data_IF_310133501501
#
_entry.id   IF_310133501501
#
_cell.length_a   1.000
_cell.length_b   1.000
_cell.length_c   1.000
_cell.angle_alpha   90.00
_cell.angle_beta   90.00
_cell.angle_gamma   90.00
#
_symmetry.space_group_name_H-M   'P 1'
#
loop_
_entity.id
_entity.type
_entity.pdbx_description
1 polymer ?
#
# COMPACT_ATOMS: atom_id res chain seq x y z
N UNK A 1 -18.90 -1.03 -18.52
CA UNK A 1 -17.48 -1.59 -18.16
C UNK A 1 -16.97 -0.88 -16.96
N UNK A 2 -17.16 -1.20 -15.98
CA UNK A 2 -16.18 -0.88 -14.61
C UNK A 2 -15.11 -0.50 -14.56
N UNK A 3 -15.09 0.99 -15.69
CA UNK A 3 -13.78 1.39 -15.11
C UNK A 3 -13.09 1.55 -13.53
N UNK A 4 -12.89 0.45 -12.98
CA UNK A 4 -11.62 0.48 -11.41
C UNK A 4 -10.83 1.26 -11.84
N UNK A 5 -10.46 2.58 -11.52
CA UNK A 5 -9.55 3.22 -11.19
C UNK A 5 -8.11 2.28 -11.46
N UNK A 6 -7.16 2.02 -12.24
CA UNK A 6 -6.34 1.16 -11.77
C UNK A 6 -5.45 2.98 -11.03
N UNK A 7 -4.71 1.88 -9.88
CA UNK A 7 -3.66 3.05 -8.65
C UNK A 7 -2.69 4.16 -9.55
N UNK A 8 -2.82 4.21 -10.26
CA UNK A 8 -2.23 5.61 -11.46
C UNK A 8 -3.71 6.27 -10.84
N UNK A 9 -5.06 6.25 -10.87
CA UNK A 9 -6.11 7.17 -11.06
C UNK A 9 -6.36 7.30 -9.73
N UNK A 10 -6.54 6.75 -8.54
CA UNK A 10 -7.21 6.50 -7.23
C UNK A 10 -6.35 7.64 -6.06
N UNK A 11 -5.26 8.00 -6.99
CA UNK A 11 -4.63 8.87 -5.86
C UNK A 11 -3.35 9.93 -6.67
N UNK A 12 -3.35 11.07 -6.60
CA UNK A 12 -2.31 12.26 -6.52
C UNK A 12 -0.98 12.09 -6.67
N UNK A 13 -0.23 11.11 -7.34
CA UNK A 13 1.25 10.81 -7.68
C UNK A 13 2.03 12.31 -7.87
N UNK A 14 3.00 12.80 -7.39
CA UNK A 14 3.93 14.07 -7.93
C UNK A 14 4.38 13.28 -8.91
N UNK A 15 5.09 14.18 -9.93
CA UNK A 15 5.77 13.95 -10.39
C UNK A 15 7.07 13.51 -11.09
N UNK A 16 7.78 12.82 -9.96
CA UNK A 16 9.04 12.71 -9.93
C UNK A 16 8.70 11.09 -8.90
N UNK A 17 7.20 10.36 -8.53
CA UNK A 17 7.22 9.31 -7.33
C UNK A 17 7.56 8.08 -8.18
N UNK A 18 7.70 7.66 -9.44
CA UNK A 18 8.23 6.10 -10.00
C UNK A 18 9.38 6.57 -10.07
N UNK A 19 10.53 7.76 -9.93
CA UNK A 19 11.80 7.49 -10.22
C UNK A 19 12.05 7.56 -8.96
N UNK A 20 11.71 8.21 -7.81
CA UNK A 20 11.91 8.13 -6.46
C UNK A 20 12.38 6.54 -6.25
N UNK A 21 10.91 5.62 -6.12
CA UNK A 21 10.51 4.36 -5.50
C UNK A 21 11.15 3.12 -6.48
N UNK A 22 11.30 3.76 -7.77
CA UNK A 22 12.39 2.84 -8.46
C UNK A 22 14.02 2.61 -7.92
N UNK A 23 13.96 4.07 -7.72
CA UNK A 23 15.50 4.39 -7.49
C UNK A 23 15.74 3.85 -6.05
N UNK A 24 14.53 3.93 -5.16
CA UNK A 24 14.10 2.96 -3.83
C UNK A 24 14.82 1.52 -4.27
N UNK A 25 13.81 0.88 -4.84
CA UNK A 25 14.25 0.09 -5.26
C UNK A 25 15.83 -0.82 -5.34
N UNK A 26 16.47 -0.10 -6.38
CA UNK A 26 17.63 -0.66 -7.04
C UNK A 26 18.33 -0.29 -5.57
N UNK A 27 17.95 0.88 -4.68
CA UNK A 27 19.36 1.16 -3.24
C UNK A 27 19.00 -0.02 -2.35
N UNK A 28 17.74 -0.16 -1.80
CA UNK A 28 18.14 -1.22 -1.06
C UNK A 28 17.40 -2.38 -1.19
N UNK A 29 16.54 -2.64 -2.41
CA UNK A 29 16.61 -4.61 -2.77
C UNK A 29 15.19 -4.77 -2.36
N UNK A 30 14.71 -5.72 -3.75
CA UNK A 30 13.48 -6.00 -3.52
C UNK A 30 12.59 -6.58 -2.22
N UNK A 31 14.00 -7.77 -1.55
CA UNK A 31 13.48 -8.59 -0.54
C UNK A 31 13.03 -7.19 0.79
N UNK A 32 14.14 -5.97 1.03
CA UNK A 32 13.98 -5.08 2.00
C UNK A 32 12.60 -4.54 1.64
N UNK A 33 12.38 -3.53 0.52
CA UNK A 33 11.14 -3.04 0.66
C UNK A 33 9.83 -4.19 0.15
N UNK A 34 9.87 -5.31 0.29
CA UNK A 34 8.92 -6.63 0.39
C UNK A 34 8.62 -6.66 1.82
N UNK A 35 9.79 -6.42 2.83
CA UNK A 35 9.53 -6.93 4.44
C UNK A 35 8.74 -5.05 4.32
N UNK A 36 9.30 -3.65 4.41
CA UNK A 36 8.60 -2.89 4.55
C UNK A 36 7.04 -2.81 4.04
N UNK A 37 6.91 -3.09 3.07
CA UNK A 37 5.53 -3.64 2.34
C UNK A 37 4.19 -4.62 3.47
N UNK A 38 5.17 -5.50 4.35
CA UNK A 38 4.50 -6.17 5.19
C UNK A 38 4.30 -5.15 6.51
N UNK A 39 5.00 -4.03 6.73
CA UNK A 39 5.59 -3.75 7.83
C UNK A 39 4.19 -2.31 7.65
N UNK A 40 4.55 -2.02 6.73
CA UNK A 40 3.39 -0.87 6.80
C UNK A 40 1.85 -1.38 6.51
N UNK A 41 1.99 -2.50 6.12
CA UNK A 41 0.29 -3.20 5.94
C UNK A 41 -0.09 -3.52 7.26
N UNK A 42 0.87 -4.31 8.46
CA UNK A 42 1.15 -3.75 9.68
C UNK A 42 0.33 -2.46 10.77
N UNK A 43 0.87 -2.09 10.11
CA UNK A 43 0.92 -0.59 10.39
C UNK A 43 -0.86 0.02 10.53
N UNK A 44 -1.27 0.03 9.37
CA UNK A 44 -2.61 0.25 8.54
C UNK A 44 -3.58 -0.66 9.47
N UNK A 45 -2.82 -2.22 9.83
CA UNK A 45 -4.46 -2.71 10.73
C UNK A 45 -4.16 -1.90 11.72
N UNK A 46 -3.63 -1.63 13.01
CA UNK A 46 -2.93 -1.14 13.80
C UNK A 46 -4.04 0.15 14.18
N UNK A 47 -3.30 1.02 13.13
CA UNK A 47 -4.40 2.31 12.78
C UNK A 47 -5.57 2.37 12.78
N UNK A 48 -6.30 0.91 12.07
CA UNK A 48 -7.73 0.47 11.96
C UNK A 48 -8.32 0.68 13.08
N UNK A 49 -7.60 -0.29 13.88
CA UNK A 49 -7.90 -1.04 15.54
C UNK A 49 -7.75 0.32 16.47
N UNK A 50 -7.30 0.85 16.57
CA UNK A 50 -6.70 2.36 17.39
C UNK A 50 -7.92 3.48 16.80
N UNK A 51 -8.21 3.60 15.77
CA UNK A 51 -9.82 3.90 15.31
C UNK A 51 -10.98 3.68 15.47
N UNK A 52 -11.02 2.16 15.69
CA UNK A 52 -12.46 1.77 16.41
C UNK A 52 -11.93 1.70 17.64
N UNK A 53 -10.99 1.71 18.36
CA UNK A 53 -10.92 1.57 19.66
C UNK A 53 -11.10 3.06 20.57
N UNK A 54 -10.49 4.35 20.13
CA UNK A 54 -10.81 5.88 20.41
C UNK A 54 -11.70 6.34 20.02
N UNK A 55 -12.16 5.98 18.64
CA UNK A 55 -12.79 6.91 17.65
C UNK A 55 -12.02 7.52 16.47
N UNK A 56 -12.89 8.28 15.71
CA UNK A 56 -12.06 9.24 15.10
C UNK A 56 -11.47 10.81 15.55
N UNK A 57 -10.44 10.78 16.00
CA UNK A 57 -9.94 11.84 16.52
C UNK A 57 -9.04 12.46 15.50
N UNK A 58 -8.81 13.64 15.60
CA UNK A 58 -7.33 14.18 15.17
C UNK A 58 -6.41 13.34 14.69
N UNK A 59 -6.07 12.61 15.92
CA UNK A 59 -4.67 11.67 15.91
C UNK A 59 -4.90 10.92 15.47
N UNK A 60 -6.26 10.03 15.53
CA UNK A 60 -6.18 8.57 15.24
C UNK A 60 -6.60 8.82 13.40
N UNK A 61 -7.24 9.87 13.03
CA UNK A 61 -7.29 9.97 11.70
C UNK A 61 -5.97 10.63 11.04
N UNK A 62 -5.01 11.50 11.43
CA UNK A 62 -4.13 11.72 10.94
C UNK A 62 -2.90 10.53 10.68
N UNK A 63 -3.09 9.45 12.01
CA UNK A 63 -1.83 8.07 11.67
C UNK A 63 -2.86 7.25 10.65
N UNK A 64 -4.41 7.20 10.41
CA UNK A 64 -4.93 6.26 9.70
C UNK A 64 -4.05 7.18 7.43
N UNK A 65 -4.50 8.58 7.92
CA UNK A 65 -4.22 8.61 6.50
C UNK A 65 -2.86 8.67 6.01
N UNK A 66 -1.66 8.99 7.07
CA UNK A 66 -0.34 8.34 7.10
C UNK A 66 -0.10 6.76 6.59
N UNK A 67 -0.48 5.41 7.42
CA UNK A 67 -0.88 4.81 6.64
C UNK A 67 -1.29 3.92 6.02
N UNK A 68 -2.29 4.75 5.38
CA UNK A 68 -3.37 4.39 4.39
C UNK A 68 -1.68 4.56 3.12
N UNK A 69 -1.23 6.33 2.83
CA UNK A 69 -0.43 6.80 1.92
C UNK A 69 0.97 5.53 2.10
N UNK A 70 1.40 5.40 3.24
CA UNK A 70 2.18 4.30 2.97
C UNK A 70 1.90 2.93 2.23
N UNK A 71 0.80 2.30 2.76
CA UNK A 71 0.53 1.19 2.14
C UNK A 71 -0.09 1.26 0.47
N UNK A 72 -0.50 2.62 -0.07
CA UNK A 72 -0.33 2.60 -1.13
C UNK A 72 0.69 2.49 -2.59
N UNK A 73 1.58 3.12 -1.52
CA UNK A 73 3.20 3.44 -2.09
C UNK A 73 3.89 1.81 -1.82
N UNK A 74 3.70 0.98 -1.02
CA UNK A 74 3.62 -0.58 -1.07
C UNK A 74 3.37 -1.21 -2.37
N UNK A 75 1.54 -0.68 -2.40
CA UNK A 75 0.93 -1.60 -3.44
C UNK A 75 1.53 -1.59 -4.74
N UNK A 76 2.08 -0.25 -4.89
CA UNK A 76 2.77 -0.22 -6.28
C UNK A 76 4.22 -0.93 -5.94
N UNK A 77 4.86 -0.81 -5.08
CA UNK A 77 6.23 -1.30 -5.15
C UNK A 77 6.00 -2.71 -5.30
N UNK A 78 4.64 -3.49 -4.98
CA UNK A 78 4.91 -4.91 -4.79
C UNK A 78 4.36 -5.11 -6.89
N UNK A 79 3.81 -4.20 -6.89
CA UNK A 79 3.09 -4.07 -8.67
C UNK A 79 4.78 -4.18 -9.46
N UNK A 80 5.51 -3.38 -9.23
CA UNK A 80 6.39 -2.91 -9.48
C UNK A 80 7.88 -4.05 -9.49
N UNK A 81 7.96 -4.63 -8.29
CA UNK A 81 8.26 -5.54 -8.00
C UNK A 81 8.61 -7.09 -8.82
N UNK A 82 7.68 -7.24 -8.64
CA UNK A 82 7.05 -8.45 -8.48
C UNK A 82 6.54 -8.95 -10.30
N UNK A 83 5.91 -7.65 -11.14
CA UNK A 83 5.15 -7.56 -11.99
C UNK A 83 4.02 -8.11 -11.89
N UNK A 84 3.03 -7.63 -11.11
CA UNK A 84 1.80 -8.35 -11.12
C UNK A 84 0.53 -7.25 -11.24
N UNK A 85 -0.50 -7.63 -11.58
CA UNK A 85 -1.70 -6.60 -11.62
C UNK A 85 -3.11 -7.06 -11.22
N UNK A 86 -3.42 -5.93 -10.13
CA UNK A 86 -4.87 -6.64 -9.47
C UNK A 86 -5.67 -6.65 -11.02
N UNK A 87 -6.80 -7.89 -10.32
CA UNK A 87 -7.62 -8.82 -11.19
C UNK A 87 -9.29 -8.51 -10.31
N UNK A 88 -9.75 -7.76 -11.01
CA UNK A 88 -11.04 -7.14 -10.82
C UNK A 88 -12.60 -8.19 -10.06
N UNK A 89 -12.04 -9.47 -11.10
CA UNK A 89 -12.94 -10.48 -11.02
C UNK A 89 -13.21 -11.31 -9.64
N UNK A 90 -13.17 -10.75 -8.79
CA UNK A 90 -13.49 -11.53 -7.28
C UNK A 90 -14.32 -11.08 -7.10
N UNK A 91 -15.40 -11.64 -6.34
CA UNK A 91 -16.17 -11.44 -5.38
C UNK A 91 -16.16 -11.64 -3.36
N UNK A 92 -14.94 -12.08 -3.58
CA UNK A 92 -14.43 -12.03 -1.78
C UNK A 92 -14.16 -10.31 -1.00
N UNK A 93 -14.65 -10.41 -0.47
CA UNK A 93 -14.52 -9.00 0.10
C UNK A 93 -14.06 -9.67 1.90
N UNK A 94 -12.56 -9.71 2.21
CA UNK A 94 -12.25 -9.97 3.02
C UNK A 94 -12.38 -8.23 4.20
N UNK A 95 -12.43 -9.08 5.55
CA UNK A 95 -12.71 -7.70 6.12
C UNK A 95 -11.33 -7.25 6.24
N UNK A 96 -10.96 -5.69 6.84
CA UNK A 96 -10.10 -4.83 6.78
C UNK A 96 -8.86 -5.57 7.28
N UNK A 97 -8.90 -6.05 8.64
CA UNK A 97 -7.64 -7.37 9.30
C UNK A 97 -7.48 -8.39 8.45
N UNK A 98 -8.41 -9.21 7.30
CA UNK A 98 -8.35 -9.85 7.02
C UNK A 98 -7.95 -9.96 5.50
N UNK A 99 -7.54 -8.65 5.04
CA UNK A 99 -6.53 -7.94 3.74
C UNK A 99 -5.78 -7.86 3.67
N UNK A 100 -5.33 -7.53 5.17
CA UNK A 100 -3.65 -6.66 5.13
C UNK A 100 -2.96 -8.08 5.74
N UNK A 101 -3.71 -9.36 6.37
CA UNK A 101 -3.30 -10.12 6.83
C UNK A 101 -3.02 -10.98 5.45
N UNK A 102 -3.94 -10.55 4.49
CA UNK A 102 -3.54 -11.74 3.29
C UNK A 102 -2.61 -11.36 2.43
N UNK A 103 -2.49 -10.18 2.35
CA UNK A 103 -1.07 -9.45 1.85
C UNK A 103 0.44 -9.84 2.31
N UNK A 104 0.00 -9.70 4.16
CA UNK A 104 1.40 -10.05 4.60
C UNK A 104 1.73 -11.31 4.50
N UNK A 105 0.82 -12.24 4.62
CA UNK A 105 0.92 -13.77 4.26
C UNK A 105 1.53 -14.29 3.01
N UNK A 106 1.18 -13.21 1.50
CA UNK A 106 1.35 -13.90 0.15
C UNK A 106 2.47 -12.89 -0.03
N UNK A 107 3.08 -11.74 0.54
CA UNK A 107 3.87 -11.51 1.23
C UNK A 107 5.68 -12.22 1.27
N UNK A 108 5.29 -12.99 2.57
CA UNK A 108 5.80 -13.68 3.16
C UNK A 108 6.16 -15.28 2.18
N UNK A 109 5.27 -15.27 1.84
CA UNK A 109 5.49 -16.46 0.71
C UNK A 109 6.07 -16.54 -0.27
N UNK A 110 6.07 -15.23 -0.96
CA UNK A 110 7.23 -14.91 -2.25
C UNK A 110 8.95 -14.75 -1.75
N UNK A 111 9.05 -14.51 -0.23
CA UNK A 111 9.91 -14.01 0.48
C UNK A 111 10.97 -15.46 0.40
N UNK A 112 10.04 -16.42 1.23
CA UNK A 112 10.93 -17.94 1.34
C UNK A 112 10.64 -18.44 0.49
N UNK A 113 9.30 -18.49 -0.60
CA UNK A 113 9.49 -19.73 -1.98
C UNK A 113 10.38 -18.54 -3.27
N UNK A 114 9.70 -19.19 -4.27
CA UNK A 114 9.69 -18.71 -5.42
C UNK A 114 8.29 -18.27 -6.23
N UNK A 115 8.94 -16.88 -6.83
CA UNK A 115 7.73 -16.64 -7.86
C UNK A 115 6.58 -16.98 -9.25
N UNK A 116 6.76 -18.58 -8.77
CA UNK A 116 5.95 -19.21 -9.63
C UNK A 116 4.68 -18.61 -9.18
N UNK A 117 3.69 -18.68 -10.46
CA UNK A 117 2.50 -17.97 -11.15
C UNK A 117 1.60 -18.04 -10.08
N UNK A 118 1.04 -19.34 -9.64
CA UNK A 118 0.15 -19.40 -8.30
C UNK A 118 0.47 -18.70 -7.10
N UNK A 119 1.67 -18.27 -6.87
CA UNK A 119 2.01 -17.49 -5.63
C UNK A 119 1.89 -15.81 -6.19
N UNK A 120 2.36 -15.79 -7.33
CA UNK A 120 1.77 -14.34 -7.71
C UNK A 120 0.40 -13.89 -8.23
N UNK A 121 -0.23 -14.72 -8.43
CA UNK A 121 -1.44 -15.13 -8.91
C UNK A 121 -1.93 -14.36 -7.32
N UNK A 122 -1.58 -15.10 -6.61
CA UNK A 122 -2.12 -14.89 -4.97
C UNK A 122 -1.84 -13.66 -4.28
N UNK A 123 -0.67 -12.85 -4.75
CA UNK A 123 -0.44 -11.88 -4.05
C UNK A 123 -0.87 -10.82 -5.09
N UNK A 124 -1.15 -10.58 -6.12
CA UNK A 124 -2.30 -9.69 -6.91
C UNK A 124 -3.71 -9.37 -6.19
N UNK A 125 -3.88 -10.87 -6.09
CA UNK A 125 -5.41 -10.93 -5.66
C UNK A 125 -5.35 -10.47 -3.55
N UNK A 126 -4.24 -10.68 -3.31
CA UNK A 126 -4.40 -9.86 -1.95
C UNK A 126 -3.82 -8.65 -2.35
N UNK A 127 -3.81 -7.64 -3.11
CA UNK A 127 -2.62 -6.37 -3.71
C UNK A 127 -4.24 -5.85 -3.55
N UNK A 128 -5.24 -6.35 -4.01
CA UNK A 128 -6.32 -5.60 -4.73
C UNK A 128 -7.36 -5.60 -3.58
N UNK A 129 -7.49 -6.66 -2.53
CA UNK A 129 -8.08 -7.10 -1.67
C UNK A 129 -7.78 -5.54 -0.48
N UNK A 130 -6.31 -5.17 -0.29
CA UNK A 130 -6.11 -4.23 0.70
C UNK A 130 -6.64 -2.97 0.05
N UNK A 131 -6.48 -2.94 -1.49
CA UNK A 131 -6.64 -1.08 -2.53
C UNK A 131 -8.54 -1.30 -1.65
N UNK A 132 -9.09 -1.99 -2.54
CA UNK A 132 -10.57 -1.88 -1.90
C UNK A 132 -10.76 -1.85 -0.38
N UNK A 133 -9.88 -2.16 0.49
CA UNK A 133 -9.94 -1.77 1.57
C UNK A 133 -9.67 -0.76 1.84
N UNK A 134 -8.51 0.15 1.40
CA UNK A 134 -8.21 1.46 1.50
C UNK A 134 -9.10 2.75 1.06
N UNK A 135 -9.41 2.48 -0.35
CA UNK A 135 -11.02 3.15 -0.62
C UNK A 135 -11.64 3.22 0.12
N UNK A 136 -12.36 1.46 1.22
CA UNK A 136 -13.66 2.07 2.12
C UNK A 136 -12.72 2.81 3.11
N UNK A 137 -11.99 2.62 3.85
CA UNK A 137 -11.43 3.71 5.17
C UNK A 137 -11.48 4.94 4.42
N UNK A 138 -11.49 5.72 2.98
CA UNK A 138 -11.34 6.97 2.47
C UNK A 138 -13.25 7.25 2.50
N UNK A 139 -13.95 6.85 2.36
CA UNK A 139 -15.85 6.65 2.24
C UNK A 139 -16.20 6.63 3.79
N UNK A 140 -15.64 5.74 4.71
CA UNK A 140 -15.65 5.34 6.12
C UNK A 140 -15.44 6.64 6.86
N UNK A 141 -14.24 7.30 6.54
CA UNK A 141 -13.64 8.25 7.89
C UNK A 141 -13.70 9.62 6.92
N UNK A 142 -14.66 9.24 5.74
CA UNK A 142 -14.59 11.09 5.37
C UNK A 142 -13.19 11.82 4.65
N UNK A 143 -12.17 10.94 4.82
CA UNK A 143 -10.38 11.39 4.10
C UNK A 143 -10.45 11.35 2.27
N UNK A 144 -9.95 13.09 2.45
CA UNK A 144 -9.89 13.55 0.60
C UNK A 144 -9.03 12.48 0.02
N UNK A 145 -9.33 12.53 -1.18
CA UNK A 145 -8.56 12.59 -2.20
C UNK A 145 -6.59 13.25 -2.03
N UNK A 146 -7.23 14.99 -1.70
CA UNK A 146 -6.66 15.46 -1.16
C UNK A 146 -5.49 15.36 0.06
N UNK A 147 -6.15 15.12 1.17
CA UNK A 147 -5.26 15.06 2.34
C UNK A 147 -4.41 13.60 1.95
N UNK A 148 -4.87 12.90 1.38
CA UNK A 148 -4.08 11.64 1.18
C UNK A 148 -2.63 11.81 -0.55
N UNK A 149 -2.88 12.71 -1.07
CA UNK A 149 -2.12 12.79 -1.99
C UNK A 149 -1.24 13.58 -1.46
N UNK A 150 -1.35 14.45 -0.70
CA UNK A 150 -0.27 15.34 0.65
C UNK A 150 0.67 14.66 1.28
N UNK A 151 0.24 13.42 1.87
CA UNK A 151 0.97 12.29 2.50
C UNK A 151 1.99 11.37 1.70
N UNK A 152 1.50 10.93 0.38
CA UNK A 152 2.17 10.56 -0.52
C UNK A 152 2.94 11.30 -1.19
N UNK A 153 3.22 12.38 -1.46
CA UNK A 153 3.92 13.52 -1.81
C UNK A 153 4.88 13.79 -0.32
N UNK A 154 4.54 13.65 0.79
CA UNK A 154 5.26 14.07 2.00
C UNK A 154 6.20 12.95 2.20
N UNK A 155 6.16 11.67 1.84
CA UNK A 155 6.63 9.98 2.27
C UNK A 155 7.32 10.27 0.39
N UNK A 156 6.94 10.73 -0.53
CA UNK A 156 7.87 10.77 -1.49
C UNK A 156 9.20 11.51 -1.88
N UNK A 157 9.04 12.66 -0.83
CA UNK A 157 10.02 13.83 -0.31
C UNK A 157 10.72 13.04 0.74
N UNK A 158 10.52 12.98 1.39
CA UNK A 158 11.47 12.14 2.78
C UNK A 158 12.00 10.83 2.18
N UNK A 159 11.59 10.11 1.50
CA UNK A 159 12.48 8.76 0.63
C UNK A 159 13.20 9.42 -0.45
N UNK A 160 13.15 10.46 -1.34
CA UNK A 160 14.17 10.61 -1.73
C UNK A 160 15.29 11.49 -1.20
N UNK A 161 15.08 12.44 -0.17
CA UNK A 161 15.81 12.49 1.01
C UNK A 161 17.29 11.61 1.17
N UNK A 162 16.75 10.51 2.22
CA UNK A 162 16.98 9.19 2.55
C UNK A 162 18.46 8.80 1.83
N UNK A 163 17.78 8.32 0.12
CA UNK A 163 18.85 7.83 -0.40
C UNK A 163 19.47 9.16 -0.74
N UNK A 164 19.44 10.71 -0.99
CA UNK A 164 20.39 11.11 -1.12
C UNK A 164 21.37 11.43 -0.18
N UNK A 165 20.79 11.45 1.39
CA UNK A 165 21.59 11.67 2.46
C UNK A 165 22.45 10.59 3.24
N UNK A 166 22.21 9.12 2.62
CA UNK A 166 22.55 8.16 3.01
C UNK A 166 24.48 8.14 1.75
N UNK A 167 24.16 8.97 0.61
CA UNK A 167 25.08 9.15 -0.32
C UNK A 167 26.53 9.93 0.23
#
# INVERSE_FOLDING_TARGET
>A
MSEHPTIEEVYKRPEYFDAVWSKSIEYYGVTKQSVVCMEECAELIEAYDDRKRDGLTDGTRSHMVEEMADVLICLWLLEHMYDIKGRDNRTRHPSPVGAGAALIKAVSKILRYNTEKERLDGLADAAEDVRRWVMRLETENGITDEELGEWVERKTVRQQRRIEGDK
#
